data_IF_152302845803
#
_entry.id   IF_152302845803
#
_cell.length_a   1.000
_cell.length_b   1.000
_cell.length_c   1.000
_cell.angle_alpha   90.00
_cell.angle_beta   90.00
_cell.angle_gamma   90.00
#
_symmetry.space_group_name_H-M   'P 1'
#
loop_
_entity.id
_entity.type
_entity.pdbx_description
1 polymer ?
#
# COMPACT_ATOMS: atom_id res chain seq x y z
N UNK A 1 -4.46 12.90 -6.87
CA UNK A 1 -3.65 13.73 -6.99
C UNK A 1 -2.83 13.51 -6.00
N UNK A 2 -1.47 12.77 -5.81
CA UNK A 2 -0.31 13.20 -4.92
C UNK A 2 0.58 14.53 -5.31
N UNK A 3 0.95 15.15 -4.50
CA UNK A 3 1.61 16.52 -4.26
C UNK A 3 3.22 16.13 -4.29
N UNK A 4 3.48 14.72 -4.17
CA UNK A 4 4.54 14.20 -4.54
C UNK A 4 4.62 13.60 -6.17
N UNK A 5 5.99 14.56 -6.57
CA UNK A 5 6.41 14.38 -7.81
C UNK A 5 7.47 13.62 -8.38
N UNK A 6 8.33 12.96 -6.91
CA UNK A 6 9.17 12.07 -7.26
C UNK A 6 9.15 10.57 -6.57
N UNK A 7 7.83 10.35 -7.12
CA UNK A 7 7.78 8.54 -6.78
C UNK A 7 8.38 7.63 -7.86
N UNK A 8 8.73 6.75 -6.31
CA UNK A 8 9.73 5.64 -7.19
C UNK A 8 8.43 4.36 -7.54
N UNK A 9 8.06 3.95 -8.82
CA UNK A 9 7.77 3.00 -8.85
C UNK A 9 7.93 1.66 -8.81
N UNK A 10 9.32 1.80 -8.65
CA UNK A 10 9.69 0.18 -8.24
C UNK A 10 9.09 0.00 -6.68
N UNK A 11 9.38 1.10 -5.67
CA UNK A 11 8.98 0.63 -4.29
C UNK A 11 7.49 0.97 -3.59
N UNK A 12 7.21 0.06 -2.60
CA UNK A 12 5.71 0.35 -2.56
C UNK A 12 6.07 0.97 -0.63
N UNK A 13 5.65 2.21 -0.21
CA UNK A 13 6.19 3.08 0.91
C UNK A 13 4.82 3.86 1.15
N UNK A 14 4.86 4.39 2.35
CA UNK A 14 3.76 5.61 2.85
C UNK A 14 4.28 7.09 2.59
N UNK A 15 4.01 8.06 3.14
CA UNK A 15 4.60 9.24 2.78
C UNK A 15 3.97 10.09 4.10
N UNK A 16 4.68 10.41 4.40
CA UNK A 16 4.90 11.95 5.81
C UNK A 16 5.17 12.71 5.10
N UNK A 17 4.71 13.88 5.58
CA UNK A 17 4.97 15.46 5.61
C UNK A 17 5.13 15.70 6.63
N UNK A 18 6.46 16.59 6.68
CA UNK A 18 7.02 17.19 8.06
C UNK A 18 7.54 18.37 7.61
N UNK A 19 6.23 19.69 8.42
CA UNK A 19 7.13 20.87 8.52
C UNK A 19 8.05 21.69 9.61
N UNK A 20 8.93 22.20 9.43
CA UNK A 20 9.67 22.38 10.74
C UNK A 20 9.30 24.12 11.01
N UNK A 21 8.32 24.49 11.35
CA UNK A 21 8.10 26.37 11.69
C UNK A 21 8.00 26.68 10.42
N UNK A 22 7.47 26.54 9.21
CA UNK A 22 7.53 27.05 8.12
C UNK A 22 9.21 27.36 7.40
N UNK A 23 10.18 27.04 7.86
CA UNK A 23 11.60 27.31 7.64
C UNK A 23 11.88 25.80 6.28
N UNK A 24 11.49 24.27 6.78
CA UNK A 24 11.89 23.62 6.22
C UNK A 24 10.08 22.52 6.10
N UNK A 25 10.07 22.19 4.81
CA UNK A 25 8.76 21.57 4.91
C UNK A 25 8.94 20.67 3.82
N UNK A 26 9.33 18.89 3.82
CA UNK A 26 9.72 18.27 2.88
C UNK A 26 8.22 16.55 3.47
N UNK A 27 8.28 15.93 2.06
CA UNK A 27 8.05 14.76 1.83
C UNK A 27 9.15 13.72 2.03
N UNK A 28 8.82 12.58 3.15
CA UNK A 28 9.81 11.53 3.10
C UNK A 28 8.32 10.08 2.71
N UNK A 29 9.51 9.12 1.86
CA UNK A 29 8.92 8.05 2.07
C UNK A 29 9.30 6.97 3.70
N UNK A 30 8.44 6.57 3.73
CA UNK A 30 8.59 5.55 5.19
C UNK A 30 8.22 4.52 4.73
N UNK A 31 8.93 3.38 4.65
CA UNK A 31 8.91 2.19 4.46
C UNK A 31 8.35 1.15 5.82
N UNK A 32 7.06 0.69 5.91
CA UNK A 32 5.98 -0.20 6.07
C UNK A 32 5.69 -1.31 5.40
N UNK A 33 5.16 -2.48 6.40
CA UNK A 33 4.97 -3.75 6.13
C UNK A 33 3.86 -3.91 4.65
N UNK A 34 4.16 -4.50 3.76
CA UNK A 34 3.53 -4.53 2.94
C UNK A 34 1.44 -4.51 3.38
N UNK A 35 1.37 -5.44 4.14
CA UNK A 35 0.23 -5.55 4.90
C UNK A 35 -0.38 -4.03 4.83
N UNK A 36 0.56 -3.32 5.72
CA UNK A 36 0.06 -2.11 6.01
C UNK A 36 -0.08 -1.08 4.80
N UNK A 37 0.88 -1.07 3.91
CA UNK A 37 0.62 -0.17 2.79
C UNK A 37 -0.47 -0.95 2.31
N UNK A 38 -0.90 -2.10 1.75
CA UNK A 38 -2.31 -2.62 1.34
C UNK A 38 -3.37 -2.15 2.48
N UNK A 39 -3.76 -2.76 3.58
CA UNK A 39 -4.87 -1.23 4.33
C UNK A 39 -5.03 -0.36 4.73
N UNK A 40 -4.05 0.63 4.23
CA UNK A 40 -4.14 1.78 3.63
C UNK A 40 -4.03 2.71 2.34
N UNK A 41 -4.32 1.50 1.38
CA UNK A 41 -3.87 1.92 -0.17
C UNK A 41 -5.25 3.11 -0.58
N UNK A 42 -4.36 3.92 -1.06
CA UNK A 42 -5.14 4.88 -2.03
C UNK A 42 -5.50 4.46 -3.12
N UNK A 43 -5.15 3.65 -3.75
CA UNK A 43 -4.70 3.38 -5.01
C UNK A 43 -6.48 2.37 -5.49
N UNK A 44 -7.19 2.59 -6.49
CA UNK A 44 -8.18 2.33 -6.71
C UNK A 44 -8.17 0.83 -6.84
N UNK A 45 -7.65 0.31 -7.48
CA UNK A 45 -7.35 -0.74 -8.37
C UNK A 45 -6.92 -2.01 -7.03
N UNK A 46 -5.60 -1.58 -6.06
CA UNK A 46 -5.42 -2.06 -4.67
C UNK A 46 -6.74 -2.57 -4.01
N UNK A 47 -7.40 -1.17 -3.98
CA UNK A 47 -8.72 -1.32 -3.31
C UNK A 47 -9.58 -1.91 -3.32
N UNK A 48 -10.40 -2.02 -4.75
CA UNK A 48 -10.68 -3.43 -5.70
C UNK A 48 -10.89 -4.39 -5.40
N UNK A 49 -9.16 -4.77 -5.57
CA UNK A 49 -8.98 -6.30 -5.57
C UNK A 49 -8.48 -6.72 -3.99
N UNK A 50 -8.60 -6.19 -2.88
CA UNK A 50 -8.62 -5.98 -1.69
C UNK A 50 -10.17 -6.70 -1.08
N UNK A 51 -11.30 -5.54 -1.75
CA UNK A 51 -12.19 -5.75 -1.51
C UNK A 51 -13.15 -6.84 -2.21
N UNK A 52 -12.80 -7.23 -3.43
CA UNK A 52 -13.08 -8.62 -3.76
C UNK A 52 -12.37 -10.35 -3.07
N UNK A 53 -11.10 -9.64 -3.09
CA UNK A 53 -10.36 -10.76 -1.81
C UNK A 53 -11.15 -11.01 -0.44
N UNK A 54 -11.68 -9.94 -0.34
CA UNK A 54 -12.21 -10.24 1.36
C UNK A 54 -13.95 -10.59 1.40
N UNK A 55 -14.55 -10.41 -0.11
CA UNK A 55 -15.90 -10.61 -0.06
C UNK A 55 -15.72 -12.51 -0.24
N UNK A 56 -14.72 -12.64 -1.23
CA UNK A 56 -13.93 -14.68 -1.24
C UNK A 56 -13.74 -15.49 -0.04
N UNK A 57 -13.50 -14.56 0.55
CA UNK A 57 -12.85 -14.76 2.58
C UNK A 57 -14.02 -14.92 3.17
N UNK A 58 -15.24 -14.54 3.07
CA UNK A 58 -16.77 -14.80 3.90
C UNK A 58 -16.30 -12.85 4.94
N UNK A 59 -15.69 -12.07 4.08
CA UNK A 59 -15.42 -10.66 5.45
C UNK A 59 -14.35 -10.42 5.93
N UNK A 60 -14.00 -11.57 5.83
CA UNK A 60 -12.22 -11.97 6.51
C UNK A 60 -11.54 -10.66 6.00
N UNK A 61 -11.24 -9.70 6.36
CA UNK A 61 -10.00 -8.48 5.74
C UNK A 61 -9.33 -8.74 5.94
N UNK A 62 -8.58 -8.89 7.55
CA UNK A 62 -7.09 -9.32 7.52
C UNK A 62 -6.63 -10.84 7.40
N UNK A 63 -7.54 -11.73 7.14
CA UNK A 63 -6.70 -12.73 6.11
C UNK A 63 -7.05 -12.04 4.61
N UNK A 64 -7.36 -11.39 3.69
CA UNK A 64 -7.44 -10.67 2.85
C UNK A 64 -6.43 -9.83 2.86
N UNK A 65 -5.66 -8.74 3.35
CA UNK A 65 -4.95 -8.30 4.07
C UNK A 65 -3.28 -8.87 3.41
N UNK A 66 -3.39 -10.38 4.32
CA UNK A 66 -2.19 -11.16 4.47
C UNK A 66 -1.85 -11.18 3.24
N UNK A 67 -2.91 -11.94 2.36
CA UNK A 67 -2.62 -12.76 1.05
C UNK A 67 -2.40 -12.12 0.21
N UNK A 68 -2.83 -11.08 0.32
CA UNK A 68 -2.61 -9.81 -0.63
C UNK A 68 -1.34 -9.01 -0.49
N UNK A 69 -0.43 -8.93 0.44
CA UNK A 69 0.82 -8.38 0.41
C UNK A 69 1.45 -9.70 0.55
N UNK A 70 1.15 -10.68 0.71
CA UNK A 70 1.97 -11.80 -0.13
C UNK A 70 2.07 -11.93 -1.12
N UNK A 71 1.16 -12.26 -1.78
CA UNK A 71 1.14 -12.04 -3.62
C UNK A 71 1.49 -10.99 -3.85
N UNK A 72 1.82 -9.82 -3.55
CA UNK A 72 2.59 -8.65 -3.78
C UNK A 72 4.18 -9.05 -4.01
N UNK A 73 4.47 -9.49 -2.74
CA UNK A 73 5.80 -9.89 -2.47
C UNK A 73 6.37 -11.08 -3.29
N UNK A 74 5.71 -11.85 -3.83
CA UNK A 74 5.98 -13.19 -4.37
C UNK A 74 4.81 -13.26 -5.54
N UNK A 75 4.98 -12.51 -6.66
CA UNK A 75 4.69 -12.56 -8.15
C UNK A 75 4.38 -13.86 -9.12
N UNK A 76 5.09 -14.79 -8.88
CA UNK A 76 5.08 -15.68 -9.17
C UNK A 76 4.39 -16.85 -8.59
N UNK A 77 4.03 -16.71 -7.57
CA UNK A 77 3.64 -17.90 -6.59
C UNK A 77 2.04 -18.10 -6.92
N UNK A 78 1.39 -17.40 -7.82
CA UNK A 78 0.01 -17.75 -8.36
C UNK A 78 -0.26 -18.40 -9.53
N UNK A 79 0.86 -18.98 -10.05
CA UNK A 79 0.78 -19.76 -11.35
C UNK A 79 1.05 -21.47 -10.84
N UNK A 80 0.23 -22.10 -9.43
CA UNK A 80 0.91 -23.41 -9.77
C UNK A 80 -0.09 -24.25 -8.79
#
# INVERSE_FOLDING_TARGET
LSINMANNPSRKYKEVWIGLGGSQSAVYATEVSLEEYVCYTTEETEKLELMRLTEKLGGNIELAIRQLAESKRNPDSETT
#
